data_IF_145300781193
#
_entry.id   IF_145300781193
#
_cell.length_a   1.000
_cell.length_b   1.000
_cell.length_c   1.000
_cell.angle_alpha   90.00
_cell.angle_beta   90.00
_cell.angle_gamma   90.00
#
_symmetry.space_group_name_H-M   'P 1'
#
loop_
_entity.id
_entity.type
_entity.pdbx_description
1 polymer ?
#
# COMPACT_ATOMS: atom_id res chain seq x y z
N UNK A 1 14.06 15.42 -5.55
CA UNK A 1 13.36 16.42 -5.75
C UNK A 1 12.88 15.50 -4.45
N UNK A 2 11.89 15.94 -3.01
CA UNK A 2 11.34 15.40 -1.73
C UNK A 2 10.27 16.01 -2.91
N UNK A 3 9.27 14.93 -1.98
CA UNK A 3 7.68 14.71 -2.15
C UNK A 3 7.06 15.90 -1.61
N UNK A 4 6.49 16.90 -2.66
CA UNK A 4 5.40 18.23 -1.96
C UNK A 4 4.46 17.79 -1.05
N UNK A 5 4.06 16.70 -0.91
CA UNK A 5 2.69 16.20 -0.45
C UNK A 5 3.00 16.25 1.24
N UNK A 6 3.85 16.39 1.88
CA UNK A 6 4.25 16.51 3.17
C UNK A 6 3.37 15.58 4.12
N UNK A 7 3.60 14.43 3.49
CA UNK A 7 2.66 13.00 4.30
C UNK A 7 3.21 11.73 3.24
N UNK A 8 1.83 10.57 3.77
CA UNK A 8 2.12 9.69 2.81
C UNK A 8 1.08 9.60 1.57
N UNK A 9 1.04 8.66 0.83
CA UNK A 9 0.36 8.67 -0.41
C UNK A 9 -1.18 9.12 -0.29
N UNK A 10 -1.77 8.15 0.94
CA UNK A 10 -2.86 8.28 1.65
C UNK A 10 -3.22 9.87 1.42
N UNK A 11 -3.01 10.69 2.61
CA UNK A 11 -2.47 12.24 2.75
C UNK A 11 -2.44 12.93 1.22
N UNK A 12 -1.64 12.79 0.60
CA UNK A 12 -1.73 13.11 -0.74
C UNK A 12 -2.85 13.23 -1.74
N UNK A 13 -3.95 12.02 -1.82
CA UNK A 13 -4.71 11.64 -1.93
C UNK A 13 -6.22 12.14 -1.40
N UNK A 14 -5.89 12.56 -0.08
CA UNK A 14 -6.65 13.39 0.58
C UNK A 14 -6.95 14.67 0.17
N UNK A 15 -5.55 15.27 -0.28
CA UNK A 15 -5.01 16.78 -0.32
C UNK A 15 -4.54 16.86 -1.98
N UNK A 16 -4.83 16.32 -2.63
CA UNK A 16 -4.52 16.44 -4.16
C UNK A 16 -4.61 17.89 -4.81
N UNK A 17 -3.20 18.02 -4.87
CA UNK A 17 -2.92 19.17 -5.31
C UNK A 17 -3.68 19.90 -6.47
N UNK A 18 -4.41 20.86 -6.96
CA UNK A 18 -5.35 21.40 -8.37
C UNK A 18 -4.19 21.15 -9.27
N UNK A 19 -4.94 20.66 -10.89
CA UNK A 19 -4.15 20.21 -11.99
C UNK A 19 -3.23 18.67 -11.80
N UNK A 20 -3.75 17.82 -10.54
CA UNK A 20 -3.09 16.30 -10.32
C UNK A 20 -4.25 15.70 -10.87
N UNK A 21 -3.89 14.30 -11.35
CA UNK A 21 -5.17 12.83 -10.99
C UNK A 21 -5.65 12.39 -9.98
N UNK A 22 -6.15 13.38 -9.53
CA UNK A 22 -7.25 12.64 -8.17
C UNK A 22 -7.67 11.21 -8.19
N UNK A 23 -6.73 10.61 -7.11
CA UNK A 23 -7.43 9.13 -6.91
C UNK A 23 -8.28 9.16 -5.48
N UNK A 24 -9.53 7.95 -5.44
CA UNK A 24 -10.60 8.54 -4.82
C UNK A 24 -10.00 8.21 -3.23
N UNK A 25 -9.88 8.90 -2.22
CA UNK A 25 -9.34 8.86 -0.85
C UNK A 25 -10.04 7.68 -0.28
N UNK A 26 -11.09 7.19 -0.12
CA UNK A 26 -11.93 6.47 0.45
C UNK A 26 -10.88 4.54 -0.30
N UNK A 27 -10.57 4.99 -1.68
CA UNK A 27 -9.89 3.35 -2.17
C UNK A 27 -8.49 3.46 -1.62
N UNK A 28 -8.09 4.14 -0.87
CA UNK A 28 -6.73 4.09 -0.86
C UNK A 28 -6.75 3.67 0.79
N UNK A 29 -5.93 2.52 1.31
CA UNK A 29 -5.73 2.40 2.78
C UNK A 29 -4.33 2.36 3.47
N UNK A 30 -4.10 3.02 4.44
CA UNK A 30 -2.83 3.64 5.21
C UNK A 30 -2.31 2.13 5.60
N UNK A 31 -2.87 1.18 5.73
CA UNK A 31 -2.92 -0.32 6.25
C UNK A 31 -3.82 -1.43 6.64
N UNK A 32 -3.27 -2.63 6.60
CA UNK A 32 -4.16 -3.79 6.65
C UNK A 32 -4.95 -3.67 8.64
N UNK A 33 -5.89 -4.59 9.15
CA UNK A 33 -6.44 -4.58 10.28
C UNK A 33 -5.40 -5.04 10.84
N UNK A 34 -5.03 -4.69 12.20
CA UNK A 34 -4.65 -5.06 13.16
C UNK A 34 -4.32 -6.91 13.19
N UNK A 35 -5.38 -7.58 13.11
CA UNK A 35 -5.35 -8.62 13.15
C UNK A 35 -4.99 -9.13 11.67
N UNK A 36 -4.89 -8.90 10.33
CA UNK A 36 -4.08 -9.32 9.18
C UNK A 36 -2.90 -9.25 9.81
N UNK A 37 -1.91 -8.34 10.48
CA UNK A 37 -1.01 -7.44 10.43
C UNK A 37 0.00 -8.85 11.48
N UNK A 38 -1.18 -8.89 12.51
CA UNK A 38 -0.59 -9.95 13.62
C UNK A 38 -0.67 -11.90 13.57
N UNK A 39 -1.48 -12.04 12.63
CA UNK A 39 -1.66 -13.45 11.99
C UNK A 39 -0.33 -13.39 10.84
N UNK A 40 0.41 -14.71 11.20
CA UNK A 40 1.54 -14.60 10.58
C UNK A 40 1.05 -15.23 9.30
N UNK A 41 0.61 -16.11 9.19
CA UNK A 41 -0.37 -16.62 7.39
C UNK A 41 -0.42 -14.94 6.34
N UNK A 42 -1.29 -14.06 7.30
CA UNK A 42 -1.71 -13.39 6.57
C UNK A 42 -0.79 -12.39 6.44
N UNK A 43 0.37 -11.88 7.06
CA UNK A 43 1.06 -10.75 7.42
C UNK A 43 2.32 -11.25 6.34
N UNK A 44 2.54 -12.84 6.53
CA UNK A 44 3.70 -13.19 4.84
C UNK A 44 2.95 -12.79 3.56
N UNK A 45 1.94 -13.24 3.16
CA UNK A 45 1.60 -12.94 2.18
C UNK A 45 1.72 -11.24 1.34
N UNK A 46 1.86 -10.37 3.04
CA UNK A 46 2.03 -8.91 2.85
C UNK A 46 3.48 -8.38 2.91
N UNK A 47 4.37 -9.95 3.18
CA UNK A 47 5.78 -9.19 2.82
C UNK A 47 6.12 -9.48 1.37
N UNK A 48 6.33 -8.26 0.81
CA UNK A 48 6.55 -8.54 -0.71
C UNK A 48 7.57 -7.91 -1.05
N UNK A 49 8.57 -8.26 -2.17
CA UNK A 49 9.88 -7.92 -2.52
C UNK A 49 10.00 -6.06 -2.69
N UNK A 50 11.61 -5.90 -2.02
CA UNK A 50 11.88 -4.30 -2.32
C UNK A 50 13.40 -4.23 -2.54
N UNK A 51 14.13 -3.49 -3.62
CA UNK A 51 15.24 -3.76 -3.56
C UNK A 51 15.97 -3.67 -1.65
N UNK A 52 17.34 -4.36 -2.14
CA UNK A 52 18.69 -4.14 -0.87
C UNK A 52 18.46 -2.59 0.17
N UNK A 53 18.71 -1.79 -1.00
CA UNK A 53 18.84 0.00 -0.59
C UNK A 53 17.66 0.42 0.08
N UNK A 54 16.72 -0.37 0.34
CA UNK A 54 15.43 -0.15 1.11
C UNK A 54 15.06 -1.07 2.42
N UNK A 55 15.46 -1.94 2.29
CA UNK A 55 15.82 -2.87 3.16
C UNK A 55 16.35 -4.47 3.16
N UNK A 56 17.24 -4.43 4.21
CA UNK A 56 18.63 -5.50 3.24
C UNK A 56 17.90 -6.96 3.64
N UNK A 57 16.71 -7.17 3.83
CA UNK A 57 16.35 -8.90 3.67
C UNK A 57 15.56 -8.62 2.34
N UNK A 58 15.25 -7.75 1.58
CA UNK A 58 15.01 -8.03 0.21
C UNK A 58 13.11 -7.61 0.05
N UNK A 59 12.75 -7.36 1.37
CA UNK A 59 11.37 -7.91 1.82
C UNK A 59 10.61 -6.41 2.82
N UNK A 60 9.49 -5.90 2.57
CA UNK A 60 8.90 -4.95 3.27
C UNK A 60 7.39 -5.53 3.37
N UNK A 61 7.22 -5.02 4.55
CA UNK A 61 5.28 -5.47 4.72
C UNK A 61 4.65 -4.14 4.48
N UNK A 62 3.98 -4.49 2.89
CA UNK A 62 3.37 -3.89 2.58
C UNK A 62 1.48 -4.11 3.14
N UNK A 63 1.42 -3.32 4.06
CA UNK A 63 -0.04 -3.38 4.98
C UNK A 63 -0.80 -1.77 3.79
N UNK A 64 -0.19 -0.78 3.21
CA UNK A 64 -0.92 0.05 2.38
C UNK A 64 -1.61 -0.77 1.37
N UNK A 65 -2.94 0.16 1.11
CA UNK A 65 -3.28 -0.71 -0.42
C UNK A 65 -4.63 0.24 -0.98
N UNK A 66 -4.84 -0.33 -2.54
CA UNK A 66 -5.75 0.78 -3.14
C UNK A 66 -6.45 -0.34 -3.89
N UNK A 67 -7.99 0.07 -3.32
CA UNK A 67 -9.01 -1.00 -4.17
C UNK A 67 -9.49 -0.34 -5.39
N UNK A 68 -9.34 -1.70 -6.11
CA UNK A 68 -9.70 -1.19 -7.70
C UNK A 68 -10.43 -1.57 -8.18
N UNK A 69 -12.13 -1.35 -8.04
CA UNK A 69 -13.29 -1.45 -8.67
C UNK A 69 -14.21 -0.96 -7.32
N UNK A 70 -15.28 -2.16 -7.17
CA UNK A 70 -15.73 -2.12 -6.01
C UNK A 70 -16.15 -4.22 -5.93
N UNK A 71 -16.48 -4.21 -4.08
CA UNK A 71 -17.08 -5.50 -3.54
C UNK A 71 -15.90 -5.83 -3.14
N UNK A 72 -15.97 -7.22 -2.42
CA UNK A 72 -14.93 -7.74 -1.48
C UNK A 72 -13.79 -8.25 -2.20
N UNK A 73 -13.67 -8.94 -3.68
CA UNK A 73 -12.90 -10.11 -3.93
C UNK A 73 -12.21 -8.73 -5.13
N UNK A 74 -12.79 -7.48 -5.29
CA UNK A 74 -12.32 -6.11 -5.63
C UNK A 74 -10.26 -6.07 -5.29
N UNK A 75 -9.77 -6.27 -7.01
CA UNK A 75 -8.42 -6.16 -6.99
C UNK A 75 -7.77 -5.22 -5.68
N UNK A 76 -6.42 -5.64 -5.47
CA UNK A 76 -6.19 -4.73 -4.68
C UNK A 76 -4.33 -4.44 -5.72
N UNK A 77 -3.91 -3.25 -5.02
CA UNK A 77 -2.57 -2.71 -5.42
C UNK A 77 -1.73 -2.64 -4.12
N UNK A 78 -1.27 -3.58 -3.57
CA UNK A 78 0.38 -3.17 -2.25
C UNK A 78 1.37 -2.34 -2.32
N UNK A 79 1.12 -1.74 -1.82
CA UNK A 79 2.14 -0.83 -2.29
C UNK A 79 2.98 -0.58 -0.19
N UNK A 80 4.22 0.05 -0.36
CA UNK A 80 5.46 0.70 0.58
C UNK A 80 5.42 1.99 -0.13
N UNK A 81 5.18 3.25 1.14
CA UNK A 81 5.02 4.81 0.32
C UNK A 81 7.20 4.57 1.28
N UNK A 82 7.83 4.80 0.57
CA UNK A 82 8.82 5.04 0.93
C UNK A 82 9.59 6.50 0.50
N UNK A 83 8.70 7.75 -0.06
CA UNK A 83 9.14 8.95 -0.21
C UNK A 83 10.10 9.97 0.47
N UNK A 84 10.04 9.26 1.77
CA UNK A 84 10.66 10.02 3.22
C UNK A 84 12.52 9.15 2.71
N UNK A 85 12.94 8.10 2.42
CA UNK A 85 13.80 7.27 2.28
C UNK A 85 14.01 7.65 0.82
N UNK A 86 14.32 6.39 0.33
CA UNK A 86 14.24 6.32 -1.58
C UNK A 86 13.65 8.02 -2.70
N UNK A 87 12.42 8.23 -1.55
CA UNK A 87 11.41 9.24 -2.78
C UNK A 87 10.87 8.44 -3.31
N UNK A 88 10.40 7.17 -3.16
CA UNK A 88 9.76 6.41 -4.01
C UNK A 88 8.30 5.73 -3.22
N UNK A 89 7.67 5.74 -4.44
CA UNK A 89 6.08 4.40 -3.97
C UNK A 89 6.77 2.91 -4.12
N UNK A 90 7.15 1.66 -3.94
CA UNK A 90 7.14 0.68 -4.36
C UNK A 90 5.98 -0.02 -4.55
N UNK A 91 5.38 -0.77 -5.54
CA UNK A 91 4.35 -1.85 -5.80
C UNK A 91 4.86 -3.06 -5.67
N UNK A 92 4.50 -3.62 -4.78
CA UNK A 92 4.78 -5.34 -4.25
C UNK A 92 3.54 -6.63 -4.93
N UNK A 93 2.59 -5.67 -5.14
CA UNK A 93 1.67 -6.68 -5.43
C UNK A 93 0.27 -5.90 -6.69
N UNK A 94 0.04 -6.42 -7.82
CA UNK A 94 -1.25 -6.28 -8.23
C UNK A 94 -2.12 -7.66 -8.53
N UNK A 95 -3.63 -7.28 -8.21
CA UNK A 95 -4.08 -8.76 -8.31
C UNK A 95 -5.56 -9.33 -7.15
N UNK A 96 -5.97 -9.68 -7.11
CA UNK A 96 -7.18 -10.61 -6.04
C UNK A 96 -6.91 -10.01 -5.12
N UNK A 97 -7.94 -9.57 -4.09
CA UNK A 97 -8.04 -9.21 -2.37
C UNK A 97 -6.82 -10.57 -1.88
N UNK A 98 -5.92 -10.26 -1.47
CA UNK A 98 -5.12 -10.93 -0.41
C UNK A 98 -5.58 -11.96 0.80
N UNK A 99 -5.88 -13.15 1.38
CA UNK A 99 -6.81 -13.37 2.53
C UNK A 99 -6.74 -12.80 3.56
N UNK A 100 -7.85 -12.89 3.95
CA UNK A 100 -7.90 -12.46 5.46
C UNK A 100 -9.48 -12.37 5.81
N UNK A 101 -9.60 -12.11 7.30
CA UNK A 101 -11.22 -12.59 7.73
C UNK A 101 -12.23 -12.81 6.81
N UNK A 102 -11.98 -12.07 5.60
CA UNK A 102 -13.00 -12.21 4.61
C UNK A 102 -12.96 -12.62 3.34
N UNK A 103 -11.56 -13.52 2.87
CA UNK A 103 -11.25 -14.26 1.68
C UNK A 103 -10.89 -14.81 2.28
N UNK A 104 -11.08 -15.86 2.24
CA UNK A 104 -10.08 -17.57 2.32
C UNK A 104 -9.46 -17.75 1.24
#
# INVERSE_FOLDING_TARGET
MRGEAGGDFKQWCEHTPPGCHRFPPRKAVRGESRTVASHGKWKRQRMLPVPAAVDSSCRAFMGAHLRIGGGGTAPRVHYLDDCSGSGRIYVGYIGLHLTNTRTN
#
